data_IF_676094692343
#
_entry.id   IF_676094692343
#
_cell.length_a   1.000
_cell.length_b   1.000
_cell.length_c   1.000
_cell.angle_alpha   90.00
_cell.angle_beta   90.00
_cell.angle_gamma   90.00
#
_symmetry.space_group_name_H-M   'P 1'
#
loop_
_entity.id
_entity.type
_entity.pdbx_description
1 polymer ?
#
# COMPACT_ATOMS: atom_id res chain seq x y z
N UNK A 1 18.68 0.97 -4.39
CA UNK A 1 19.10 0.13 -2.97
C UNK A 1 19.05 1.50 -1.70
N UNK A 2 18.41 0.79 -0.57
CA UNK A 2 17.79 1.57 0.32
C UNK A 2 19.24 1.90 1.24
N UNK A 3 19.56 3.06 1.78
CA UNK A 3 20.50 2.64 2.71
C UNK A 3 20.01 2.26 4.25
N UNK A 4 20.70 1.54 5.56
CA UNK A 4 20.09 1.28 6.64
C UNK A 4 19.84 2.61 7.12
N UNK A 5 20.08 4.02 7.06
CA UNK A 5 19.44 5.09 7.73
C UNK A 5 18.11 5.27 7.01
N UNK A 6 17.96 5.15 5.86
CA UNK A 6 16.36 4.85 5.09
C UNK A 6 15.57 4.35 5.58
N UNK A 7 16.16 2.71 5.91
CA UNK A 7 15.26 1.82 6.39
C UNK A 7 14.78 2.09 7.64
N UNK A 8 15.49 2.16 9.17
CA UNK A 8 15.45 2.95 9.76
C UNK A 8 14.28 4.08 10.17
N UNK A 9 14.89 4.80 9.32
CA UNK A 9 13.86 6.25 9.43
C UNK A 9 12.12 5.41 8.95
N UNK A 10 12.06 4.40 8.04
CA UNK A 10 10.81 3.71 7.69
C UNK A 10 10.43 3.30 8.57
N UNK A 11 10.98 2.50 9.36
CA UNK A 11 10.29 1.77 10.31
C UNK A 11 9.75 2.59 11.67
N UNK A 12 10.89 3.99 11.97
CA UNK A 12 9.87 4.61 12.33
C UNK A 12 8.49 5.26 11.98
N UNK A 13 8.39 5.49 10.87
CA UNK A 13 7.46 5.95 10.47
C UNK A 13 6.13 4.51 10.25
N UNK A 14 6.60 3.86 10.59
CA UNK A 14 5.35 2.97 10.62
C UNK A 14 4.87 2.39 11.55
N UNK A 15 5.57 2.38 12.87
CA UNK A 15 5.48 2.23 14.13
C UNK A 15 4.59 3.67 14.73
N UNK A 16 4.28 4.87 14.13
CA UNK A 16 3.59 6.23 14.33
C UNK A 16 2.49 5.43 13.49
N UNK A 17 2.31 5.00 12.08
CA UNK A 17 1.06 4.52 12.22
C UNK A 17 0.22 3.26 12.38
N UNK A 18 1.33 2.40 13.02
CA UNK A 18 0.56 1.16 13.96
C UNK A 18 -0.66 1.91 14.79
N UNK A 19 -1.60 1.25 14.31
CA UNK A 19 -3.03 1.90 14.84
C UNK A 19 -3.18 3.32 14.77
N UNK A 20 -2.93 3.52 13.97
CA UNK A 20 -3.57 5.45 13.58
C UNK A 20 -4.18 5.15 12.54
N UNK A 21 -5.37 6.44 12.75
CA UNK A 21 -5.87 7.01 12.12
C UNK A 21 -5.86 8.29 11.29
N UNK A 22 -6.61 8.98 10.23
CA UNK A 22 -6.42 10.23 9.56
C UNK A 22 -5.42 10.38 9.24
N UNK A 23 -5.22 10.02 8.29
CA UNK A 23 -3.53 9.68 7.28
C UNK A 23 -3.55 9.64 5.87
N UNK A 24 -3.22 10.48 4.86
CA UNK A 24 -2.96 9.99 3.40
C UNK A 24 -0.89 9.51 3.79
N UNK A 25 -0.82 8.46 3.04
CA UNK A 25 0.30 7.63 2.39
C UNK A 25 1.48 8.85 1.89
N UNK A 26 2.57 8.63 1.31
CA UNK A 26 3.02 9.32 0.05
C UNK A 26 2.91 8.74 -1.31
N UNK A 27 2.19 7.91 -1.04
CA UNK A 27 1.40 7.24 -3.10
C UNK A 27 2.39 7.09 -3.87
N UNK A 28 4.12 7.03 -3.52
CA UNK A 28 4.79 6.98 -4.45
C UNK A 28 4.93 5.43 -4.74
N UNK A 29 4.82 4.93 -5.55
CA UNK A 29 4.67 3.45 -6.29
C UNK A 29 5.27 3.15 -7.30
N UNK A 30 6.80 3.81 -7.43
CA UNK A 30 7.93 3.46 -8.38
C UNK A 30 8.31 2.12 -8.18
N UNK A 31 8.73 2.24 -6.94
CA UNK A 31 9.08 0.26 -6.43
C UNK A 31 8.26 -0.83 -6.45
N UNK A 32 6.81 -0.59 -6.91
CA UNK A 32 5.68 -1.42 -6.54
C UNK A 32 6.20 -1.75 -8.10
N UNK A 33 5.56 -3.24 -8.28
CA UNK A 33 5.77 -4.52 -9.44
C UNK A 33 3.96 -3.37 -9.83
N UNK A 34 4.00 -3.33 -11.50
CA UNK A 34 2.26 -3.40 -11.72
C UNK A 34 1.55 -4.23 -10.99
N UNK A 35 -0.06 -4.12 -10.99
CA UNK A 35 -0.70 -4.72 -10.69
C UNK A 35 -0.70 -4.80 -9.45
N UNK A 36 -0.01 -4.39 -8.25
CA UNK A 36 0.20 -4.61 -6.69
C UNK A 36 -0.94 -3.51 -6.10
N UNK A 37 -1.26 -3.43 -4.68
CA UNK A 37 -2.28 -2.82 -4.55
C UNK A 37 -1.45 -2.39 -3.40
N UNK A 38 -1.80 -0.89 -2.87
CA UNK A 38 -0.95 -0.13 -1.96
C UNK A 38 -2.09 0.56 -1.15
N UNK A 39 -1.55 0.73 -0.07
CA UNK A 39 -2.47 1.72 0.73
C UNK A 39 -2.05 3.23 0.84
N UNK A 40 -3.86 4.01 0.18
CA UNK A 40 -3.85 5.42 -0.07
C UNK A 40 -4.10 5.85 0.99
N UNK A 41 -4.73 5.84 1.87
CA UNK A 41 -4.99 6.45 3.06
C UNK A 41 -5.79 5.45 4.15
N UNK A 42 -6.10 5.73 5.86
CA UNK A 42 -6.34 5.78 6.70
C UNK A 42 -8.04 7.02 7.24
N UNK A 43 -9.18 6.43 7.28
CA UNK A 43 -9.75 7.92 7.48
C UNK A 43 -9.93 7.99 9.06
N UNK A 44 -10.65 9.03 9.29
CA UNK A 44 -10.58 8.87 10.99
C UNK A 44 -11.45 7.77 11.68
N UNK A 45 -12.68 6.84 10.82
CA UNK A 45 -12.41 5.80 11.20
C UNK A 45 -12.21 4.77 11.10
N UNK A 46 -10.98 4.15 10.46
CA UNK A 46 -9.96 3.54 10.48
C UNK A 46 -10.39 2.73 9.53
N UNK A 47 -11.12 3.21 8.58
CA UNK A 47 -11.42 2.57 6.93
C UNK A 47 -9.77 2.90 6.11
N UNK A 48 -9.46 1.41 5.99
CA UNK A 48 -8.34 1.44 4.96
C UNK A 48 -8.86 1.59 3.13
N UNK A 49 -8.23 2.33 2.85
CA UNK A 49 -8.83 2.71 0.93
C UNK A 49 -7.26 2.40 0.50
N UNK A 50 -7.44 1.48 -0.71
CA UNK A 50 -6.51 0.77 -1.24
C UNK A 50 -6.64 1.33 -3.05
N UNK A 51 -5.37 1.17 -3.13
CA UNK A 51 -5.62 1.49 -4.83
C UNK A 51 -4.82 0.26 -5.47
N UNK A 52 -4.75 0.11 -7.19
CA UNK A 52 -3.86 -0.69 -7.65
C UNK A 52 -2.96 0.01 -8.32
N UNK A 53 -1.51 0.16 -8.65
CA UNK A 53 -0.68 0.42 -9.49
C UNK A 53 -1.10 -0.08 -10.95
N UNK A 54 -1.35 0.85 -11.73
CA UNK A 54 -1.94 0.52 -13.20
C UNK A 54 -1.16 -0.55 -13.63
N UNK A 55 -2.28 -1.55 -14.20
CA UNK A 55 -1.33 -2.63 -14.89
C UNK A 55 -1.30 -2.46 -16.38
N UNK A 56 -1.50 -1.53 -16.68
CA UNK A 56 -1.34 -1.24 -18.16
C UNK A 56 -0.03 -1.73 -19.12
N UNK A 57 0.87 -2.59 -18.31
CA UNK A 57 1.64 -3.22 -19.19
C UNK A 57 1.87 -4.67 -19.03
N UNK A 58 0.54 -5.29 -17.59
CA UNK A 58 0.46 -6.51 -17.69
C UNK A 58 -0.63 -7.44 -18.39
N UNK A 59 -0.50 -7.92 -19.60
CA UNK A 59 -1.89 -8.76 -19.94
C UNK A 59 -2.57 -9.30 -18.91
N UNK A 60 -3.98 -9.16 -19.14
CA UNK A 60 -5.09 -9.54 -19.14
C UNK A 60 -4.69 -11.13 -18.08
N UNK A 61 -4.28 -10.56 -16.55
CA UNK A 61 -4.73 -12.13 -15.59
C UNK A 61 -6.05 -11.93 -15.29
N UNK A 62 -6.72 -12.87 -15.27
CA UNK A 62 -8.14 -13.29 -14.57
C UNK A 62 -8.80 -13.11 -13.36
N UNK A 63 -9.39 -12.13 -13.38
CA UNK A 63 -10.20 -11.89 -11.97
C UNK A 63 -10.32 -12.86 -11.16
N UNK A 64 -9.47 -13.24 -10.50
CA UNK A 64 -9.46 -14.14 -9.34
C UNK A 64 -10.34 -14.06 -8.43
N UNK A 65 -11.62 -14.60 -8.31
CA UNK A 65 -12.73 -14.82 -7.14
C UNK A 65 -11.54 -14.14 -6.37
N UNK A 66 -12.45 -12.98 -5.35
CA UNK A 66 -11.70 -13.10 -3.80
C UNK A 66 -12.65 -13.41 -2.54
N UNK A 67 -12.83 -14.86 -2.79
CA UNK A 67 -13.81 -15.56 -1.74
C UNK A 67 -13.14 -15.05 -0.72
N UNK A 68 -13.45 -14.23 0.01
CA UNK A 68 -13.25 -13.56 1.72
C UNK A 68 -13.96 -15.09 2.53
N UNK A 69 -13.11 -15.76 3.12
CA UNK A 69 -13.59 -17.40 3.49
C UNK A 69 -14.76 -16.66 4.81
N UNK A 70 -15.70 -17.97 4.49
CA UNK A 70 -16.58 -17.78 5.89
C UNK A 70 -16.80 -18.37 6.96
#
# INVERSE_FOLDING_TARGET
>A
MFSPEKFVETMKLMEHRYAAKDFETSQDTSLLSPGTFYLVKVDSMYRRFYAQKDAKEAKSGDNGSLANGH
#
